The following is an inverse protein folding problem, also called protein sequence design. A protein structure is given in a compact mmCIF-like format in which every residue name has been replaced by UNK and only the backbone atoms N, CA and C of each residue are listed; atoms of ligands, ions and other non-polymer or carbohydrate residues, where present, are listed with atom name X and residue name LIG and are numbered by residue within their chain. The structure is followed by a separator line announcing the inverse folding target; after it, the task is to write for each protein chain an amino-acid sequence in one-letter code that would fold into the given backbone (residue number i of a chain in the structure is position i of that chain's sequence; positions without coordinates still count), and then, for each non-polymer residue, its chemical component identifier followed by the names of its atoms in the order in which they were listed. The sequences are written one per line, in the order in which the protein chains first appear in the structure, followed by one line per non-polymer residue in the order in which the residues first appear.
data_IF_183121201425
#
_entry.id   IF_183121201425
#
_cell.length_a   1.000
_cell.length_b   1.000
_cell.length_c   1.000
_cell.angle_alpha   90.00
_cell.angle_beta   90.00
_cell.angle_gamma   90.00
#
_symmetry.space_group_name_H-M   'P 1'
#
loop_
_entity.id
_entity.type
_entity.pdbx_description
1 polymer ?
#
# COMPACT_ATOMS: atom_id res chain seq x y z
N UNK A 1 1.59 6.05 1.61
CA UNK A 1 2.66 5.30 1.78
C UNK A 1 4.21 6.04 1.77
N UNK A 2 4.45 6.25 0.69
CA UNK A 2 5.76 7.03 0.52
C UNK A 2 5.86 8.18 1.74
N UNK A 3 5.34 9.30 1.68
CA UNK A 3 5.23 10.53 3.00
C UNK A 3 5.30 9.64 3.89
N UNK A 4 4.63 8.94 4.22
CA UNK A 4 4.60 7.99 5.88
C UNK A 4 6.00 7.43 5.61
N UNK A 5 6.53 6.76 5.27
CA UNK A 5 7.61 5.85 5.25
C UNK A 5 8.49 6.87 5.18
N UNK A 6 8.59 8.41 4.36
CA UNK A 6 9.66 9.52 4.50
C UNK A 6 9.61 10.08 6.34
N UNK A 7 8.44 10.60 6.38
CA UNK A 7 8.10 10.85 7.46
C UNK A 7 8.87 10.22 8.90
N UNK A 8 8.22 8.94 9.04
CA UNK A 8 9.01 7.90 9.93
C UNK A 8 10.34 7.46 9.93
N UNK A 9 10.87 7.78 8.78
CA UNK A 9 13.02 8.03 8.61
C UNK A 9 13.29 9.10 9.25
N UNK A 10 12.42 9.95 9.01
CA UNK A 10 12.69 11.90 9.79
C UNK A 10 12.67 11.60 10.87
N UNK A 11 12.19 11.17 11.86
CA UNK A 11 11.93 10.91 13.13
C UNK A 11 12.42 10.19 13.65
N UNK A 12 12.86 8.65 13.18
CA UNK A 12 14.23 7.79 13.51
C UNK A 12 15.44 8.56 13.17
N UNK A 13 15.86 9.69 12.77
CA UNK A 13 17.05 10.40 12.14
C UNK A 13 17.24 10.46 10.96
N UNK A 14 16.95 9.98 10.24
CA UNK A 14 17.96 9.43 8.37
C UNK A 14 17.32 10.75 7.75
N UNK A 15 18.23 11.09 6.80
CA UNK A 15 17.39 12.24 6.10
C UNK A 15 16.73 11.36 5.14
N UNK A 16 15.65 12.01 4.62
CA UNK A 16 14.57 11.57 3.92
C UNK A 16 13.60 12.30 3.00
N UNK A 17 13.68 12.34 1.83
CA UNK A 17 12.79 13.41 0.85
C UNK A 17 12.21 12.40 -0.20
N UNK A 18 11.01 13.55 -0.89
CA UNK A 18 9.86 12.59 -1.50
C UNK A 18 10.96 12.91 -2.63
N UNK A 19 10.91 12.04 -3.86
CA UNK A 19 11.41 12.63 -5.59
C UNK A 19 9.88 12.62 -6.08
N UNK A 20 9.15 14.06 -6.68
CA UNK A 20 8.49 13.98 -7.14
C UNK A 20 9.25 13.94 -8.78
N UNK A 21 8.22 13.36 -9.92
CA UNK A 21 8.45 13.33 -11.41
C UNK A 21 7.89 14.72 -11.80
N UNK A 22 8.84 15.19 -12.46
CA UNK A 22 8.71 16.70 -12.93
C UNK A 22 7.48 16.71 -13.88
N UNK A 23 6.08 16.93 -13.36
CA UNK A 23 5.05 17.60 -14.58
C UNK A 23 5.16 18.58 -15.19
N UNK A 24 5.72 19.46 -13.87
CA UNK A 24 6.14 21.07 -14.17
C UNK A 24 6.55 21.34 -12.83
N UNK A 25 7.62 22.10 -13.05
CA UNK A 25 8.31 22.96 -11.92
C UNK A 25 7.77 23.61 -11.25
N UNK A 26 6.82 24.57 -11.55
CA UNK A 26 6.01 25.73 -10.98
C UNK A 26 5.15 25.38 -10.20
N UNK A 27 4.73 24.10 -10.34
CA UNK A 27 3.48 23.42 -9.59
C UNK A 27 4.02 23.06 -8.73
N UNK A 28 3.99 23.47 -7.10
CA UNK A 28 3.51 22.35 -6.21
C UNK A 28 3.32 21.32 -5.79
N UNK A 29 4.39 20.46 -5.96
CA UNK A 29 3.74 18.94 -6.18
C UNK A 29 3.36 18.42 -4.87
N UNK A 30 2.97 18.55 -3.87
CA UNK A 30 2.84 17.70 -2.87
C UNK A 30 1.44 18.09 -2.93
N UNK A 31 0.35 17.24 -2.69
CA UNK A 31 -0.96 16.92 -2.33
C UNK A 31 -1.32 17.33 -0.69
N UNK A 32 -2.27 18.15 -0.69
CA UNK A 32 -3.19 18.60 0.73
C UNK A 32 -2.89 17.82 1.82
N UNK A 33 -3.09 16.69 1.45
CA UNK A 33 -3.44 15.27 2.18
C UNK A 33 -2.42 15.02 2.90
N UNK A 34 -1.02 14.99 2.33
CA UNK A 34 0.26 14.45 2.61
C UNK A 34 1.38 15.80 2.99
N UNK A 35 0.39 16.87 3.12
CA UNK A 35 1.67 17.84 3.49
C UNK A 35 2.01 17.98 4.87
N UNK A 36 0.73 17.36 6.05
CA UNK A 36 0.73 17.12 7.40
C UNK A 36 2.06 15.77 7.87
N UNK A 37 2.53 14.95 6.84
CA UNK A 37 3.92 14.38 7.04
C UNK A 37 5.46 15.68 6.86
N UNK A 38 4.97 16.60 6.61
CA UNK A 38 5.98 17.59 6.29
C UNK A 38 7.37 17.02 5.67
N UNK A 39 7.23 16.36 4.81
CA UNK A 39 8.73 15.38 4.06
C UNK A 39 9.30 16.77 2.96
N UNK A 40 10.47 16.63 2.81
CA UNK A 40 10.75 17.55 2.26
C UNK A 40 10.95 16.71 0.80
N UNK A 41 10.93 17.63 -0.51
CA UNK A 41 10.92 16.95 -2.03
C UNK A 41 11.37 17.61 -2.89
N UNK A 42 12.03 16.82 -3.64
CA UNK A 42 13.02 17.78 -4.87
C UNK A 42 11.90 16.75 -6.46
N UNK A 43 12.88 17.49 -7.15
CA UNK A 43 12.26 16.64 -8.57
C UNK A 43 13.53 15.69 -9.16
N UNK A 44 14.84 15.66 -8.68
CA UNK A 44 15.81 14.81 -8.83
C UNK A 44 16.21 13.86 -7.97
N UNK A 45 16.72 12.83 -8.08
CA UNK A 45 17.21 12.02 -7.43
C UNK A 45 18.75 12.37 -6.91
N UNK A 46 19.58 12.73 -5.82
CA UNK A 46 20.55 12.49 -5.61
C UNK A 46 21.17 10.76 -5.53
N UNK A 47 21.83 10.98 -6.92
CA UNK A 47 22.48 9.22 -7.10
C UNK A 47 23.88 8.92 -6.56
N UNK A 48 23.87 8.73 -5.53
CA UNK A 48 25.13 8.55 -5.15
C UNK A 48 24.92 7.45 -4.14
N UNK A 49 26.60 6.86 -3.74
CA UNK A 49 26.45 5.68 -3.55
C UNK A 49 25.72 5.57 -2.13
N UNK A 50 26.13 6.54 -1.19
CA UNK A 50 25.65 6.73 -0.32
C UNK A 50 24.33 6.77 -0.13
N UNK A 51 23.46 6.88 -0.94
CA UNK A 51 21.93 6.85 -0.65
C UNK A 51 21.14 5.73 -1.20
N UNK A 52 19.55 5.51 -0.21
CA UNK A 52 18.96 4.38 -0.89
C UNK A 52 17.92 5.22 -1.91
N UNK A 53 17.37 4.54 -2.94
CA UNK A 53 16.15 5.55 -3.57
C UNK A 53 14.75 3.92 -3.76
N UNK A 54 13.94 4.54 -2.92
CA UNK A 54 13.17 3.23 -2.90
C UNK A 54 11.52 3.65 -4.01
N UNK A 55 11.78 3.17 -4.88
CA UNK A 55 10.96 3.41 -6.24
C UNK A 55 9.64 2.26 -5.77
N UNK A 56 8.38 2.78 -6.18
CA UNK A 56 7.28 1.87 -6.42
C UNK A 56 7.22 1.14 -7.34
N UNK A 57 6.55 0.20 -7.31
CA UNK A 57 6.51 -0.48 -8.93
C UNK A 57 5.54 0.01 -9.79
N UNK A 58 4.97 1.23 -9.55
CA UNK A 58 4.44 2.27 -10.98
C UNK A 58 5.51 2.99 -11.06
N UNK A 59 6.74 3.03 -11.16
CA UNK A 59 7.75 4.08 -11.52
C UNK A 59 9.13 3.29 -11.77
N UNK A 60 8.69 1.82 -12.55
CA UNK A 60 9.83 1.24 -12.81
C UNK A 60 10.83 1.72 -13.82
N UNK A 61 11.06 2.91 -14.53
CA UNK A 61 11.30 3.69 -14.78
C UNK A 61 12.78 3.82 -14.44
N UNK A 62 12.70 4.47 -13.31
CA UNK A 62 13.80 4.92 -12.01
C UNK A 62 14.66 4.24 -11.98
N UNK A 63 14.34 2.26 -11.64
CA UNK A 63 15.08 1.45 -11.83
C UNK A 63 16.37 1.50 -12.78
N UNK A 64 16.48 2.04 -14.34
CA UNK A 64 17.71 2.37 -14.90
C UNK A 64 18.16 3.41 -15.08
N UNK A 65 17.19 4.89 -14.65
CA UNK A 65 17.73 5.85 -14.67
C UNK A 65 18.66 5.85 -13.28
N UNK A 66 19.03 5.07 -12.07
CA UNK A 66 19.32 5.32 -10.74
C UNK A 66 20.59 4.27 -10.88
N UNK A 67 21.64 4.81 -11.07
CA UNK A 67 23.10 4.02 -11.21
C UNK A 67 23.99 3.65 -9.99
N UNK A 68 24.28 4.68 -9.05
CA UNK A 68 25.01 4.51 -7.78
C UNK A 68 24.53 4.24 -6.72
N UNK A 69 23.46 5.24 -6.75
CA UNK A 69 22.41 4.46 -5.22
C UNK A 69 22.04 3.30 -5.04
N UNK A 70 21.58 2.71 -3.50
CA UNK A 70 20.83 1.50 -3.43
C UNK A 70 19.80 1.77 -3.54
N UNK A 71 19.37 0.56 -4.63
CA UNK A 71 17.65 0.70 -5.16
C UNK A 71 17.00 -0.05 -4.35
N UNK A 72 15.80 0.03 -4.01
CA UNK A 72 14.32 -1.02 -3.20
C UNK A 72 13.41 -0.28 -4.43
N UNK A 73 13.06 -1.38 -4.95
CA UNK A 73 12.05 -1.71 -5.78
C UNK A 73 11.03 -2.13 -4.42
N UNK A 74 9.83 -1.39 -4.37
CA UNK A 74 8.62 -1.44 -3.04
C UNK A 74 7.20 -1.70 -3.81
N UNK A 75 7.10 -3.00 -3.81
CA UNK A 75 5.89 -3.58 -4.64
C UNK A 75 4.37 -3.50 -3.56
N UNK A 76 4.29 -2.75 -3.63
CA UNK A 76 2.41 -1.94 -2.98
C UNK A 76 1.17 -2.36 -3.56
N UNK A 77 1.34 -2.95 -5.26
CA UNK A 77 0.38 -3.14 -5.71
C UNK A 77 0.75 -4.08 -6.86
N UNK A 78 1.08 -5.49 -6.87
CA UNK A 78 1.73 -5.94 -7.88
C UNK A 78 0.89 -5.94 -9.51
N UNK A 79 -0.52 -5.77 -9.40
CA UNK A 79 -1.43 -5.56 -10.24
C UNK A 79 -1.13 -4.58 -10.97
N UNK A 80 -1.00 -3.38 -10.48
CA UNK A 80 -0.48 -1.84 -11.08
C UNK A 80 0.82 -1.61 -11.66
N UNK A 81 1.93 -3.08 -11.42
CA UNK A 81 3.24 -2.69 -11.99
C UNK A 81 3.05 -2.44 -13.42
N UNK A 82 3.46 -1.79 -14.25
CA UNK A 82 3.68 -1.67 -15.69
C UNK A 82 4.61 -2.58 -16.18
N UNK A 83 4.41 -4.26 -16.23
CA UNK A 83 5.18 -4.91 -16.20
C UNK A 83 4.91 -5.51 -17.58
N UNK A 84 6.05 -5.04 -18.41
CA UNK A 84 6.24 -5.64 -19.89
C UNK A 84 7.77 -7.17 -19.52
N UNK A 85 7.62 -8.04 -20.72
CA UNK A 85 8.50 -8.91 -20.62
C UNK A 85 10.23 -8.23 -20.67
N UNK A 86 10.37 -6.90 -20.93
CA UNK A 86 11.94 -6.62 -21.16
C UNK A 86 12.18 -5.78 -19.21
N UNK A 87 11.04 -5.28 -19.26
CA UNK A 87 10.49 -4.68 -17.44
C UNK A 87 11.20 -6.10 -16.55
N UNK A 88 10.39 -7.43 -17.10
CA UNK A 88 10.67 -8.53 -16.17
C UNK A 88 12.11 -9.13 -16.20
N UNK A 89 12.52 -8.99 -17.61
CA UNK A 89 13.83 -9.01 -17.92
C UNK A 89 15.19 -8.40 -17.11
N UNK A 90 15.09 -6.77 -17.19
CA UNK A 90 15.99 -5.60 -16.29
C UNK A 90 16.03 -6.52 -14.93
N UNK A 91 14.61 -6.78 -14.40
CA UNK A 91 14.37 -6.62 -13.16
C UNK A 91 15.06 -8.40 -12.07
N UNK A 92 14.86 -9.38 -12.86
CA UNK A 92 15.39 -10.13 -12.71
C UNK A 92 17.21 -10.38 -13.20
N UNK A 93 17.65 -9.83 -13.62
CA UNK A 93 19.14 -9.69 -14.12
C UNK A 93 20.03 -8.73 -13.56
N UNK A 94 19.48 -7.83 -12.47
CA UNK A 94 19.59 -6.95 -11.82
C UNK A 94 19.78 -7.53 -10.34
N UNK A 95 21.16 -8.06 -10.08
CA UNK A 95 21.28 -8.54 -8.88
C UNK A 95 21.82 -7.91 -7.74
N UNK A 96 21.73 -6.10 -7.76
CA UNK A 96 21.76 -5.47 -6.77
C UNK A 96 20.60 -4.54 -6.53
N UNK A 97 19.80 -5.00 -6.59
CA UNK A 97 18.01 -4.86 -6.68
C UNK A 97 17.40 -5.59 -5.51
N UNK A 98 17.33 -4.27 -4.15
CA UNK A 98 16.47 -4.98 -3.08
C UNK A 98 14.53 -4.91 -3.72
N UNK A 99 14.12 -6.17 -3.36
CA UNK A 99 12.18 -6.17 -3.40
C UNK A 99 12.21 -6.01 -1.93
N UNK A 100 11.29 -5.13 -1.49
CA UNK A 100 10.35 -4.90 -0.57
C UNK A 100 9.05 -5.17 -0.76
N UNK A 101 8.03 -5.68 -0.11
CA UNK A 101 6.62 -6.40 -0.64
C UNK A 101 5.72 -5.96 1.03
N UNK A 102 4.94 -5.35 0.31
CA UNK A 102 3.73 -5.03 1.48
C UNK A 102 3.08 -6.42 1.57
N UNK A 103 3.17 -7.20 1.00
CA UNK A 103 1.82 -8.57 1.39
C UNK A 103 2.73 -9.79 0.68
N UNK A 104 2.09 -10.97 1.48
CA UNK A 104 2.88 -12.07 0.94
C UNK A 104 2.53 -12.43 -0.54
N UNK A 105 1.06 -12.30 -1.16
CA UNK A 105 0.57 -11.97 -2.36
C UNK A 105 2.26 -11.23 -2.88
N UNK A 106 2.02 -10.13 -2.85
CA UNK A 106 3.46 -9.57 -3.48
C UNK A 106 4.58 -10.66 -3.21
N UNK A 107 4.93 -11.20 -2.43
CA UNK A 107 6.03 -11.80 -1.88
C UNK A 107 6.24 -13.26 -3.09
N UNK A 108 5.13 -13.66 -2.83
CA UNK A 108 4.40 -15.06 -3.81
C UNK A 108 5.13 -14.99 -4.99
N UNK A 109 4.49 -12.98 -5.48
CA UNK A 109 4.70 -12.76 -6.80
C UNK A 109 6.54 -12.58 -7.44
N UNK A 110 6.92 -12.15 -6.08
CA UNK A 110 8.09 -11.77 -6.22
C UNK A 110 9.18 -13.07 -6.85
N UNK A 111 8.87 -13.70 -6.23
CA UNK A 111 9.89 -15.52 -5.49
C UNK A 111 9.43 -15.90 -7.22
N UNK A 112 7.90 -16.01 -7.61
CA UNK A 112 7.77 -16.97 -8.80
C UNK A 112 8.71 -16.06 -9.80
N UNK A 113 8.45 -14.93 -10.42
CA UNK A 113 8.52 -14.03 -11.17
C UNK A 113 10.28 -13.87 -11.20
N UNK A 114 10.80 -13.64 -10.37
CA UNK A 114 11.87 -12.76 -10.47
C UNK A 114 13.61 -13.70 -10.15
N UNK A 115 12.93 -14.86 -8.73
CA UNK A 115 13.67 -15.35 -7.73
C UNK A 115 13.34 -16.35 -8.09
N UNK A 116 12.65 -17.52 -9.22
CA UNK A 116 12.26 -18.52 -9.88
C UNK A 116 11.61 -19.65 -8.78
N UNK A 117 10.98 -20.88 -9.11
CA UNK A 117 10.58 -22.04 -7.98
C UNK A 117 11.74 -22.26 -7.67
N UNK A 118 11.69 -22.75 -6.66
CA UNK A 118 12.69 -24.02 -5.89
C UNK A 118 13.53 -24.95 -6.09
N UNK A 119 12.42 -25.29 -7.25
CA UNK A 119 13.27 -26.21 -8.22
C UNK A 119 14.65 -26.03 -8.84
N UNK A 120 14.43 -24.97 -9.07
CA UNK A 120 15.87 -24.34 -10.26
C UNK A 120 17.21 -23.74 -9.05
N UNK A 121 17.83 -24.28 -9.27
CA UNK A 121 19.16 -23.53 -8.53
C UNK A 121 19.29 -22.71 -8.23
N UNK A 122 18.89 -21.64 -7.73
CA UNK A 122 18.82 -20.39 -7.20
C UNK A 122 19.48 -20.47 -5.45
N UNK A 123 20.15 -20.20 -5.20
CA UNK A 123 20.58 -20.36 -3.53
C UNK A 123 19.62 -19.83 -2.71
N UNK A 124 19.30 -20.77 -1.24
CA UNK A 124 18.23 -19.49 -0.76
C UNK A 124 18.88 -18.34 -0.05
N UNK A 125 20.30 -18.07 0.00
CA UNK A 125 21.15 -16.75 0.18
C UNK A 125 20.36 -15.85 -0.86
N UNK A 126 20.40 -16.06 -2.05
CA UNK A 126 19.91 -14.81 -2.88
C UNK A 126 18.71 -14.28 -2.57
N UNK A 127 17.61 -14.91 -2.24
CA UNK A 127 16.09 -15.17 -1.82
C UNK A 127 16.15 -14.19 -0.68
N UNK A 128 17.53 -14.35 0.45
CA UNK A 128 17.28 -14.06 1.91
C UNK A 128 17.91 -12.80 1.88
N UNK A 129 18.43 -12.45 1.02
CA UNK A 129 19.46 -10.53 0.89
C UNK A 129 18.76 -9.94 0.01
N UNK A 130 17.67 -10.27 -0.70
CA UNK A 130 17.48 -8.75 -1.59
C UNK A 130 15.87 -9.21 -1.45
N UNK A 131 14.45 -10.32 -0.73
CA UNK A 131 13.50 -10.32 -0.66
C UNK A 131 13.48 -9.86 0.65
N UNK A 132 12.57 -8.81 1.12
CA UNK A 132 11.57 -8.29 1.90
C UNK A 132 10.51 -8.40 2.15
N UNK A 133 9.69 -8.70 3.53
CA UNK A 133 8.56 -8.34 3.69
C UNK A 133 8.50 -6.56 4.83
N UNK A 134 7.71 -5.94 4.10
CA UNK A 134 7.77 -4.26 4.13
C UNK A 134 6.16 -3.98 3.84
N UNK A 135 5.30 -4.12 5.16
CA UNK A 135 3.86 -3.96 5.00
C UNK A 135 3.70 -2.43 5.30
N UNK A 136 2.81 -1.87 5.09
CA UNK A 136 2.36 -0.69 4.97
C UNK A 136 2.28 -0.18 6.26
N UNK A 137 1.60 1.43 6.16
CA UNK A 137 1.37 2.30 7.66
C UNK A 137 -0.05 1.82 7.52
N UNK A 138 -0.88 1.50 8.87
CA UNK A 138 -1.90 1.52 9.25
C UNK A 138 -1.75 3.28 10.06
N UNK A 139 -2.94 4.54 9.61
CA UNK A 139 -2.95 5.95 10.54
C UNK A 139 -3.48 5.63 11.90
N UNK A 140 -2.80 6.26 12.52
CA UNK A 140 -2.30 5.68 14.00
C UNK A 140 -4.15 6.21 14.45
N UNK A 141 -4.57 6.99 14.00
CA UNK A 141 -5.80 7.24 14.68
C UNK A 141 -6.81 5.84 14.72
N UNK A 142 -6.83 4.96 13.59
CA UNK A 142 -7.39 3.77 13.84
C UNK A 142 -6.92 2.39 14.98
N UNK A 143 -5.61 2.59 15.02
CA UNK A 143 -4.88 1.92 16.76
C UNK A 143 -5.23 2.47 17.50
N UNK A 144 -5.49 3.31 17.67
CA UNK A 144 -6.57 3.50 19.13
C UNK A 144 -7.82 2.35 19.22
N UNK A 145 -7.59 1.56 20.41
CA UNK A 145 -8.72 0.75 20.69
C UNK A 145 -9.91 1.30 20.77
N UNK A 146 -10.87 0.04 19.78
CA UNK A 146 -12.17 0.81 19.79
C UNK A 146 -12.61 0.23 21.80
N UNK A 147 -13.91 1.39 22.16
CA UNK A 147 -14.17 0.59 23.71
C UNK A 147 -15.04 -0.45 23.24
N UNK A 148 -15.00 -1.50 24.21
CA UNK A 148 -15.77 -2.90 23.58
C UNK A 148 -17.18 -2.31 24.13
N UNK A 149 -17.22 -1.55 24.71
CA UNK A 149 -19.08 -1.59 25.58
C UNK A 149 -19.80 -0.55 24.53
N UNK A 150 -19.29 0.21 23.64
CA UNK A 150 -19.77 0.86 22.67
C UNK A 150 -20.34 -0.46 21.80
N UNK A 151 -22.39 -0.06 21.89
CA UNK A 151 -23.06 -0.39 21.56
C UNK A 151 -23.27 -0.61 19.79
N UNK A 152 -22.72 -1.14 18.90
CA UNK A 152 -22.44 -1.40 17.43
C UNK A 152 -24.58 -1.48 17.12
N UNK A 153 -24.68 -1.03 15.71
CA UNK A 153 -25.64 -0.61 15.28
C UNK A 153 -25.99 -1.76 14.13
N UNK A 154 -26.86 -2.37 13.54
CA UNK A 154 -27.08 -2.89 12.36
C UNK A 154 -26.06 -2.46 10.74
N UNK A 155 -25.48 -2.30 11.29
CA UNK A 155 -24.70 -1.60 10.39
C UNK A 155 -23.68 -2.09 9.49
N UNK A 156 -24.11 -2.11 8.20
CA UNK A 156 -23.27 -2.84 7.31
C UNK A 156 -22.32 -1.54 6.45
N UNK A 157 -21.02 -1.29 6.78
CA UNK A 157 -20.06 -0.73 5.99
C UNK A 157 -19.63 -1.53 4.80
N UNK A 158 -19.32 -0.39 3.48
CA UNK A 158 -19.27 -1.34 2.27
C UNK A 158 -18.51 0.38 1.73
N UNK A 159 -17.05 -0.58 0.24
CA UNK A 159 -16.73 0.09 -0.29
C UNK A 159 -17.63 0.78 -1.30
N UNK A 160 -17.83 1.99 -2.07
CA UNK A 160 -18.76 2.12 -3.17
C UNK A 160 -17.95 1.78 -4.08
N UNK A 161 -16.75 1.78 -4.16
CA UNK A 161 -15.83 1.80 -5.51
C UNK A 161 -15.21 0.69 -6.02
N UNK A 162 -14.75 -0.22 -5.03
CA UNK A 162 -14.30 -1.58 -5.42
C UNK A 162 -15.19 -2.87 -5.27
N UNK A 163 -15.89 -3.38 -5.96
CA UNK A 163 -16.71 -4.67 -6.22
C UNK A 163 -18.14 -3.88 -6.05
N UNK A 164 -18.29 -2.75 -6.18
CA UNK A 164 -19.94 -2.41 -6.18
C UNK A 164 -21.23 -2.87 -6.89
N UNK A 165 -20.77 -3.52 -8.27
CA UNK A 165 -21.55 -4.31 -8.75
C UNK A 165 -21.98 -5.18 -7.88
N UNK A 166 -21.22 -6.06 -7.63
CA UNK A 166 -21.52 -7.31 -6.90
C UNK A 166 -22.19 -6.86 -5.11
N UNK A 167 -21.92 -5.78 -4.50
CA UNK A 167 -22.08 -5.23 -3.53
C UNK A 167 -23.72 -4.66 -4.00
N UNK A 168 -23.74 -3.86 -4.46
CA UNK A 168 -24.99 -3.60 -5.20
C UNK A 168 -26.25 -4.22 -4.94
N UNK A 169 -26.11 -5.86 -5.47
CA UNK A 169 -26.73 -7.01 -5.67
C UNK A 169 -27.04 -7.58 -4.32
N UNK A 170 -26.36 -7.48 -3.35
CA UNK A 170 -26.51 -7.84 -1.76
C UNK A 170 -27.04 -7.00 -1.43
N UNK A 171 -27.41 -5.49 -1.88
CA UNK A 171 -28.00 -4.57 -1.09
C UNK A 171 -29.75 -4.97 -0.96
N UNK A 172 -29.61 -4.82 -2.36
CA UNK A 172 -31.11 -4.96 -3.20
C UNK A 172 -31.60 -6.28 -2.60
N UNK A 173 -31.13 -6.89 -2.45
CA UNK A 173 -31.41 -8.72 -1.93
C UNK A 173 -31.69 -8.62 -0.16
N UNK A 174 -31.07 -7.60 0.15
CA UNK A 174 -31.07 -7.47 1.68
C UNK A 174 -32.32 -7.23 2.17
N UNK A 175 -33.04 -7.19 3.76
CA UNK A 175 -34.13 -6.95 4.20
C UNK A 175 -33.50 -5.52 4.56
N UNK A 176 -35.30 -4.83 4.80
CA UNK A 176 -34.94 -3.40 5.48
C UNK A 176 -34.41 -3.43 6.95
N UNK A 177 -34.56 -4.44 7.41
CA UNK A 177 -33.54 -4.44 8.55
C UNK A 177 -32.58 -3.90 9.10
N UNK A 178 -31.50 -4.02 7.52
CA UNK A 178 -30.24 -3.89 7.65
C UNK A 178 -30.07 -2.58 6.77
N UNK A 179 -29.02 -1.42 7.30
CA UNK A 179 -28.60 -0.67 7.08
C UNK A 179 -27.25 -0.19 6.23
N UNK A 180 -27.59 0.03 5.40
CA UNK A 180 -26.32 0.22 4.63
C UNK A 180 -25.43 1.11 4.72
N UNK A 181 -24.06 1.19 4.68
CA UNK A 181 -23.43 2.94 4.73
C UNK A 181 -22.12 2.72 4.21
N UNK A 182 -22.13 3.36 3.45
CA UNK A 182 -20.74 3.67 2.26
C UNK A 182 -19.47 4.19 2.94
N UNK A 183 -18.26 3.71 2.94
CA UNK A 183 -17.18 4.84 3.10
C UNK A 183 -16.79 5.89 2.21
N UNK A 184 -17.48 6.90 2.03
CA UNK A 184 -17.20 7.57 1.04
C UNK A 184 -17.25 9.16 1.39
N UNK A 185 -16.31 9.68 1.33
CA UNK A 185 -16.33 11.54 1.26
C UNK A 185 -16.26 11.54 2.72
N UNK A 186 -15.74 10.88 3.88
CA UNK A 186 -15.44 10.74 4.68
C UNK A 186 -14.33 11.47 5.12
N UNK A 187 -13.49 11.97 6.39
CA UNK A 187 -12.62 12.23 7.50
C UNK A 187 -12.12 10.68 7.91
N UNK A 188 -10.44 10.73 8.49
CA UNK A 188 -10.54 9.38 8.79
C UNK A 188 -11.17 9.28 10.38
N UNK A 189 -11.50 10.39 11.20
CA UNK A 189 -12.16 10.50 12.28
C UNK A 189 -13.48 10.30 11.74
N UNK A 190 -14.25 10.32 11.04
CA UNK A 190 -15.80 9.74 10.51
C UNK A 190 -15.47 8.62 9.96
N UNK A 191 -14.79 8.06 9.64
CA UNK A 191 -14.23 6.59 9.27
C UNK A 191 -14.01 5.77 10.12
N UNK A 192 -12.97 6.28 11.05
CA UNK A 192 -13.35 5.26 12.73
C UNK A 192 -14.03 5.36 13.10
N UNK A 193 -14.91 6.48 13.33
CA UNK A 193 -16.54 6.77 14.54
C UNK A 193 -17.48 5.57 13.37
N UNK A 194 -17.48 5.81 12.27
CA UNK A 194 -18.10 4.76 11.10
C UNK A 194 -17.97 3.62 11.85
N UNK A 195 -16.59 2.80 11.92
CA UNK A 195 -16.36 1.19 11.83
C UNK A 195 -16.21 1.15 13.85
N UNK A 196 -16.18 2.16 14.56
CA UNK A 196 -16.60 2.06 15.57
C UNK A 196 -17.81 1.38 16.06
N UNK A 197 -18.83 2.02 15.53
CA UNK A 197 -20.61 2.26 15.38
C UNK A 197 -21.35 0.78 14.68
N UNK A 198 -20.51 0.20 13.89
CA UNK A 198 -20.85 -0.55 12.74
C UNK A 198 -21.03 -1.99 13.20
N UNK A 199 -21.36 -2.91 12.46
CA UNK A 199 -21.33 -4.40 12.86
C UNK A 199 -20.11 -5.07 11.98
N UNK A 200 -20.55 -4.73 10.31
CA UNK A 200 -19.57 -5.41 9.59
C UNK A 200 -19.25 -4.29 8.40
N UNK A 201 -18.28 -5.08 7.99
CA UNK A 201 -17.63 -4.29 6.42
C UNK A 201 -17.37 -5.28 5.61
N UNK A 202 -17.87 -5.14 4.47
CA UNK A 202 -17.54 -5.74 3.14
C UNK A 202 -17.23 -5.41 2.13
N UNK A 203 -16.24 -6.17 1.35
CA UNK A 203 -15.59 -5.35 0.40
C UNK A 203 -15.30 -6.30 -0.62
N UNK A 204 -16.21 -6.91 -1.19
CA UNK A 204 -15.60 -7.78 -2.70
C UNK A 204 -15.30 -7.04 -3.88
N UNK A 205 -14.10 -6.10 -3.63
CA UNK A 205 -13.28 -5.75 -4.61
C UNK A 205 -11.89 -6.83 -5.20
N UNK A 206 -11.41 -6.66 -5.90
CA UNK A 206 -9.90 -7.14 -6.46
C UNK A 206 -8.97 -6.08 -5.07
N UNK A 207 -8.17 -7.20 -4.47
CA UNK A 207 -7.50 -7.04 -3.68
C UNK A 207 -6.28 -7.43 -4.08
N UNK A 208 -5.12 -6.91 -4.90
CA UNK A 208 -4.12 -7.48 -5.21
C UNK A 208 -3.03 -6.87 -4.17
N UNK A 209 -3.45 -7.15 -3.42
CA UNK A 209 -2.01 -6.77 -2.06
C UNK A 209 -2.64 -6.91 -0.74
N UNK A 210 -2.13 -6.02 0.41
CA UNK A 210 -2.43 -5.59 1.76
C UNK A 210 -3.59 -4.45 1.56
N UNK A 211 -4.90 -4.26 1.44
CA UNK A 211 -5.68 -3.25 1.38
C UNK A 211 -6.09 -2.58 2.73
N UNK A 212 -6.21 -1.66 3.44
CA UNK A 212 -5.92 -0.60 4.47
C UNK A 212 -7.01 -0.93 4.89
N UNK A 213 -8.46 -0.32 4.14
CA UNK A 213 -9.82 -0.36 5.02
C UNK A 213 -9.95 -1.63 5.38
N UNK A 214 -10.47 -2.69 4.82
CA UNK A 214 -11.03 -4.02 5.88
C UNK A 214 -9.79 -4.13 6.85
N UNK A 215 -8.81 -4.23 6.93
CA UNK A 215 -7.52 -3.91 8.19
C UNK A 215 -8.17 -3.03 9.54
N UNK A 216 -8.49 -1.50 8.98
CA UNK A 216 -8.60 -0.62 9.54
C UNK A 216 -10.00 -0.99 10.10
N UNK A 217 -11.07 -1.30 9.63
CA UNK A 217 -12.65 -1.75 9.69
C UNK A 217 -12.10 -3.08 10.61
N UNK A 218 -11.28 -4.11 10.81
CA UNK A 218 -10.91 -5.34 11.79
C UNK A 218 -10.34 -4.05 12.72
N UNK A 219 -9.24 -3.43 12.92
CA UNK A 219 -8.77 -2.88 13.96
C UNK A 219 -9.60 -2.35 15.10
N UNK A 220 -10.82 -1.82 14.57
CA UNK A 220 -11.92 -0.95 15.36
C UNK A 220 -12.99 -1.97 15.59
N UNK A 221 -13.17 -2.97 15.25
CA UNK A 221 -13.85 -4.55 15.27
C UNK A 221 -15.59 -4.64 14.59
N UNK A 222 -15.06 -4.40 13.32
CA UNK A 222 -15.88 -4.86 13.02
C UNK A 222 -15.67 -6.11 12.28
N UNK A 223 -16.87 -6.84 11.92
CA UNK A 223 -16.70 -8.39 11.60
C UNK A 223 -16.43 -7.94 10.15
N UNK A 224 -15.36 -9.01 9.17
CA UNK A 224 -15.10 -8.50 7.71
C UNK A 224 -15.32 -9.52 6.74
N UNK A 225 -16.42 -9.22 5.64
CA UNK A 225 -16.37 -9.88 4.96
C UNK A 225 -16.27 -9.62 3.55
N UNK A 226 -15.22 -10.30 2.77
CA UNK A 226 -14.28 -10.28 1.63
C UNK A 226 -14.74 -11.45 0.49
N UNK A 227 -14.42 -11.22 -0.65
CA UNK A 227 -13.98 -12.32 -1.43
C UNK A 227 -12.67 -12.78 -1.66
#
# INVERSE_FOLDING_TARGET
LLHQMGYKLRLMGYEAAMVYYPTDSNTYPVCTQFEKYNVPYTFEAEDTPDNIVVIPEVALGYILAIKNAKRILWWLSVDNAPLSENAINIIKNDKQLIHCCQSYYAMDFCKKTFFGDSNNNLSVEDTSNRLFYLSDYINSIFLVPYDAETKREDIVLYNPVKGYEYTSKIIAASSDRITWKALQSMTPEEMRHAMNTSKVYIDFGNHPGKDRIPREAALNGCLIITN
#
